data_IF_669092909911
#
_entry.id   IF_669092909911
#
_cell.length_a   1.000
_cell.length_b   1.000
_cell.length_c   1.000
_cell.angle_alpha   90.00
_cell.angle_beta   90.00
_cell.angle_gamma   90.00
#
_symmetry.space_group_name_H-M   'P 1'
#
loop_
_entity.id
_entity.type
_entity.pdbx_description
1 polymer ?
#
# COMPACT_ATOMS: atom_id res chain seq x y z
N UNK A 1 5.32 -33.72 40.41
CA UNK A 1 5.85 -34.09 39.11
C UNK A 1 5.50 -33.18 38.65
N UNK A 2 6.63 -32.61 37.66
CA UNK A 2 6.69 -31.48 36.99
C UNK A 2 5.57 -31.55 35.78
N UNK A 3 4.96 -29.94 35.74
CA UNK A 3 5.93 -29.66 33.92
C UNK A 3 5.04 -28.21 33.84
N UNK A 4 5.72 -26.91 33.99
CA UNK A 4 5.52 -25.79 33.83
C UNK A 4 5.15 -25.84 32.29
N UNK A 5 4.15 -25.64 31.36
CA UNK A 5 3.85 -25.22 30.03
C UNK A 5 4.50 -23.80 29.92
N UNK A 6 5.94 -24.15 29.19
CA UNK A 6 6.82 -23.44 28.62
C UNK A 6 5.98 -22.42 27.61
N UNK A 7 5.29 -21.11 27.75
CA UNK A 7 5.28 -20.41 27.08
C UNK A 7 6.18 -20.14 26.13
N UNK A 8 5.99 -20.56 25.00
CA UNK A 8 7.19 -19.91 23.95
C UNK A 8 7.00 -18.75 23.36
N UNK A 9 8.66 -18.37 23.60
CA UNK A 9 8.97 -17.03 23.57
C UNK A 9 8.06 -16.16 21.80
N UNK A 10 7.09 -15.37 22.07
CA UNK A 10 6.32 -14.68 21.07
C UNK A 10 7.10 -14.96 20.01
N UNK A 11 7.34 -15.54 18.72
CA UNK A 11 8.09 -15.76 17.05
C UNK A 11 7.79 -14.14 17.05
N UNK A 12 8.73 -13.04 17.00
CA UNK A 12 8.52 -12.02 16.45
C UNK A 12 8.02 -12.00 14.75
N UNK A 13 6.77 -12.45 14.49
CA UNK A 13 5.73 -12.21 13.21
C UNK A 13 7.16 -11.49 12.21
N UNK A 14 8.14 -11.81 11.41
CA UNK A 14 8.94 -11.32 10.58
C UNK A 14 8.20 -10.63 9.50
N UNK A 15 7.42 -9.55 9.33
CA UNK A 15 7.19 -8.95 8.58
C UNK A 15 7.86 -8.38 7.56
N UNK A 16 7.81 -9.35 6.51
CA UNK A 16 8.70 -8.34 5.73
C UNK A 16 9.17 -6.75 5.40
N UNK A 17 10.42 -6.37 5.69
CA UNK A 17 10.57 -5.05 5.89
C UNK A 17 9.80 -4.32 5.61
N UNK A 18 8.71 -2.84 6.06
CA UNK A 18 8.22 -1.92 5.57
C UNK A 18 8.17 -1.55 3.71
N UNK A 19 9.50 -1.06 3.52
CA UNK A 19 10.02 -1.22 2.04
C UNK A 19 9.44 -1.96 1.07
N UNK A 20 9.76 -3.47 1.29
CA UNK A 20 9.57 -4.61 0.32
C UNK A 20 8.23 -4.88 0.76
N UNK A 21 6.93 -5.03 1.26
CA UNK A 21 5.76 -5.13 1.59
C UNK A 21 5.12 -3.84 0.35
N UNK A 22 5.82 -2.28 0.33
CA UNK A 22 5.47 -1.62 -0.19
C UNK A 22 5.55 -1.70 -1.47
N UNK A 23 6.96 -2.36 -1.79
CA UNK A 23 7.38 -2.84 -3.18
C UNK A 23 6.63 -4.00 -3.83
N UNK A 24 5.93 -4.73 -2.70
CA UNK A 24 5.44 -5.99 -3.21
C UNK A 24 3.61 -4.89 -4.04
N UNK A 25 3.34 -4.23 -3.26
CA UNK A 25 1.68 -3.45 -3.56
C UNK A 25 2.16 -2.51 -4.46
N UNK A 26 3.02 -2.00 -4.75
CA UNK A 26 3.40 -1.39 -6.28
C UNK A 26 3.72 -2.17 -7.59
N UNK A 27 4.07 -3.22 -7.56
CA UNK A 27 3.68 -4.64 -8.38
C UNK A 27 2.29 -5.05 -8.72
N UNK A 28 1.51 -4.88 -7.54
CA UNK A 28 0.38 -5.48 -7.65
C UNK A 28 -0.40 -4.12 -8.14
N UNK A 29 -0.05 -3.00 -8.08
CA UNK A 29 -1.06 -2.01 -8.67
C UNK A 29 -1.01 -2.03 -10.34
N UNK A 30 0.64 -1.66 -10.61
CA UNK A 30 1.11 -2.00 -12.11
C UNK A 30 0.38 -2.96 -12.91
N UNK A 31 0.42 -4.14 -12.33
CA UNK A 31 -0.18 -5.63 -12.74
C UNK A 31 -1.62 -6.05 -13.14
N UNK A 32 -2.11 -4.81 -12.04
CA UNK A 32 -3.93 -5.11 -12.10
C UNK A 32 -4.67 -4.09 -13.61
N UNK A 33 -4.85 -4.68 -14.29
CA UNK A 33 -5.70 -4.57 -15.81
C UNK A 33 -7.20 -4.22 -15.17
N UNK A 34 -7.49 -3.15 -16.01
CA UNK A 34 -8.43 -2.40 -15.92
C UNK A 34 -9.98 -3.03 -16.12
N UNK A 35 -10.01 -4.11 -16.61
CA UNK A 35 -11.02 -4.89 -17.26
C UNK A 35 -11.51 -6.06 -15.71
N UNK A 36 -10.12 -6.14 -14.93
CA UNK A 36 -10.43 -7.01 -13.79
C UNK A 36 -12.01 -6.77 -13.13
N UNK A 37 -12.95 -7.77 -13.10
CA UNK A 37 -13.87 -7.83 -12.26
C UNK A 37 -14.06 -6.95 -10.52
N UNK A 38 -12.83 -7.39 -10.32
CA UNK A 38 -12.72 -7.24 -8.53
C UNK A 38 -11.63 -6.16 -8.88
N UNK A 39 -11.42 -5.53 -9.72
CA UNK A 39 -10.09 -3.97 -10.00
C UNK A 39 -10.49 -3.32 -8.87
N UNK A 40 -11.53 -2.93 -8.44
CA UNK A 40 -11.82 -2.02 -7.78
C UNK A 40 -11.82 -2.39 -6.15
N UNK A 41 -12.16 -3.41 -6.08
CA UNK A 41 -12.28 -4.39 -4.43
C UNK A 41 -10.58 -4.08 -3.89
N UNK A 42 -9.67 -4.83 -5.10
CA UNK A 42 -8.07 -4.66 -5.02
C UNK A 42 -7.25 -3.52 -4.92
N UNK A 43 -7.87 -2.45 -5.40
CA UNK A 43 -7.31 -1.23 -5.14
C UNK A 43 -7.99 -0.71 -4.03
N UNK A 44 -9.07 -0.95 -3.99
CA UNK A 44 -9.59 -0.19 -1.88
C UNK A 44 -8.62 -1.09 -1.37
N UNK A 45 -8.02 -2.75 -1.07
CA UNK A 45 -7.60 -2.87 -0.49
C UNK A 45 -6.05 -2.54 -0.23
N UNK A 46 -5.98 -2.59 -1.40
CA UNK A 46 -4.13 -2.21 -1.62
C UNK A 46 -3.82 -0.40 -1.43
N UNK A 47 -4.87 0.45 -1.21
CA UNK A 47 -5.07 1.80 -0.42
C UNK A 47 -4.88 1.67 1.02
N UNK A 48 -5.59 0.70 1.17
CA UNK A 48 -5.80 0.82 2.91
C UNK A 48 -4.95 -0.12 3.38
N UNK A 49 -4.00 -0.89 2.74
CA UNK A 49 -2.26 -1.54 3.17
C UNK A 49 -1.11 -0.74 3.09
N UNK A 50 -1.31 0.33 2.10
CA UNK A 50 -0.32 1.22 1.76
C UNK A 50 -0.41 2.34 2.81
N UNK A 51 -1.90 3.00 3.06
CA UNK A 51 -2.02 3.72 4.16
C UNK A 51 -1.42 3.19 5.94
N UNK A 52 -1.77 1.97 6.25
CA UNK A 52 -1.52 1.30 7.26
C UNK A 52 0.08 1.36 7.35
N UNK A 53 0.89 0.64 6.07
CA UNK A 53 2.07 0.49 6.27
C UNK A 53 2.69 1.86 6.23
N UNK A 54 2.63 2.70 5.96
CA UNK A 54 3.14 3.75 5.44
C UNK A 54 2.47 4.97 6.82
N UNK A 55 1.84 4.39 7.74
CA UNK A 55 1.42 5.49 9.25
C UNK A 55 2.43 4.28 10.17
N UNK A 56 2.39 3.18 9.96
CA UNK A 56 2.95 1.89 11.10
C UNK A 56 4.80 2.00 11.14
N UNK A 57 4.92 2.53 10.23
CA UNK A 57 6.96 2.97 9.59
C UNK A 57 7.42 3.43 10.89
N UNK A 58 7.79 3.43 11.83
CA UNK A 58 8.38 4.20 12.33
C UNK A 58 9.47 5.24 11.90
N UNK A 59 9.56 6.37 12.67
CA UNK A 59 9.41 7.55 11.61
C UNK A 59 11.66 7.59 11.81
N UNK A 60 11.98 6.95 12.93
CA UNK A 60 13.40 7.15 13.11
C UNK A 60 14.20 5.93 11.93
N UNK A 61 13.01 4.90 11.09
CA UNK A 61 13.75 4.07 10.49
C UNK A 61 12.99 4.53 9.29
N UNK A 62 12.69 5.71 8.37
CA UNK A 62 12.63 6.27 7.77
C UNK A 62 13.61 6.73 6.79
N UNK A 63 13.61 6.29 5.54
CA UNK A 63 14.10 6.34 4.84
C UNK A 63 14.87 7.84 4.40
N UNK A 64 16.05 8.61 4.14
CA UNK A 64 16.40 10.02 3.55
C UNK A 64 16.27 9.86 2.16
N UNK A 65 16.61 9.11 1.26
CA UNK A 65 16.34 8.55 -0.02
C UNK A 65 16.72 7.27 -0.23
N UNK A 66 16.04 6.52 -1.41
CA UNK A 66 15.49 5.02 -1.90
C UNK A 66 16.68 4.46 -2.77
N UNK A 67 17.48 5.76 -3.92
CA UNK A 67 18.42 5.46 -4.94
C UNK A 67 18.90 6.54 -5.54
N UNK A 68 20.31 6.54 -5.77
CA UNK A 68 21.19 7.95 -6.59
C UNK A 68 20.62 9.24 -6.01
N UNK A 69 20.44 9.51 -4.90
CA UNK A 69 20.59 10.69 -4.14
C UNK A 69 18.75 11.34 -4.34
N UNK A 70 17.97 10.91 -5.03
CA UNK A 70 16.62 10.98 -5.10
C UNK A 70 16.34 11.30 -3.42
N UNK A 71 15.31 12.60 -3.04
CA UNK A 71 14.77 12.89 -2.04
C UNK A 71 13.39 11.69 -1.45
N UNK A 72 13.37 11.09 -0.96
CA UNK A 72 11.79 10.67 -0.66
C UNK A 72 11.23 11.89 -0.19
N UNK A 73 9.66 12.13 -0.88
CA UNK A 73 8.56 12.48 -0.40
C UNK A 73 8.40 12.39 1.36
N UNK A 74 7.91 13.69 2.00
CA UNK A 74 7.96 13.02 3.12
C UNK A 74 6.90 11.99 3.38
N UNK A 75 6.19 11.42 4.81
CA UNK A 75 5.37 10.76 4.94
C UNK A 75 3.84 11.26 5.31
N UNK A 76 4.18 12.28 5.19
CA UNK A 76 2.51 13.02 5.39
C UNK A 76 2.46 13.40 3.57
N UNK A 77 3.36 13.69 2.71
CA UNK A 77 2.64 13.68 0.99
C UNK A 77 2.47 12.19 0.49
N UNK A 78 2.79 11.15 0.95
CA UNK A 78 2.62 9.77 0.41
C UNK A 78 1.21 9.22 1.33
N UNK A 79 1.09 9.66 2.05
CA UNK A 79 -0.54 9.32 2.89
C UNK A 79 -1.03 10.57 2.18
N UNK A 80 -0.90 11.87 1.60
CA UNK A 80 -2.15 12.49 1.28
C UNK A 80 -2.37 12.09 -0.08
N UNK A 81 -1.55 11.77 -1.02
CA UNK A 81 -1.73 10.97 -2.18
C UNK A 81 -2.77 9.61 -1.86
N UNK A 82 -1.74 8.66 -0.79
CA UNK A 82 -2.73 7.61 -0.74
C UNK A 82 -4.29 7.96 0.00
N UNK A 83 -4.82 8.68 0.42
CA UNK A 83 -6.15 9.25 1.38
C UNK A 83 -7.02 9.65 -0.50
N UNK A 84 -5.94 10.39 -1.11
CA UNK A 84 -6.48 10.74 -1.99
C UNK A 84 -7.15 9.72 -3.18
N UNK A 85 -6.24 8.94 -3.37
CA UNK A 85 -6.75 7.44 -4.10
C UNK A 85 -8.09 6.74 -3.48
N UNK A 86 -8.01 6.44 -2.12
CA UNK A 86 -9.39 6.47 -0.91
C UNK A 86 -10.11 7.02 -1.52
N UNK A 87 -9.92 8.31 -1.42
CA UNK A 87 -11.64 8.73 -1.73
C UNK A 87 -12.05 8.78 -3.06
N UNK A 88 -10.84 8.95 -3.88
CA UNK A 88 -11.60 8.61 -5.79
C UNK A 88 -12.20 7.30 -5.87
N UNK A 89 -11.52 6.17 -5.04
CA UNK A 89 -12.33 4.96 -5.15
C UNK A 89 -13.49 4.40 -4.16
N UNK A 90 -13.79 5.24 -2.93
CA UNK A 90 -14.86 5.35 -2.06
C UNK A 90 -16.29 6.03 -2.93
N UNK A 91 -15.49 7.31 -4.02
CA UNK A 91 -16.73 7.85 -4.50
C UNK A 91 -17.22 6.91 -5.96
N UNK A 92 -16.21 5.86 -6.58
CA UNK A 92 -16.22 4.84 -7.28
C UNK A 92 -17.00 4.08 -7.51
N UNK A 93 -16.70 3.22 -5.55
CA UNK A 93 -17.84 2.33 -5.57
C UNK A 93 -16.64 0.98 -5.60
N UNK A 94 -16.79 0.20 -4.95
CA UNK A 94 -15.73 -1.13 -4.66
C UNK A 94 -16.66 -2.33 -4.76
N UNK A 95 -18.12 -2.29 -4.98
CA UNK A 95 -18.85 -3.69 -5.40
C UNK A 95 -18.42 -4.09 -6.68
N UNK A 96 -18.70 -5.53 -6.27
CA UNK A 96 -18.32 -6.34 -7.43
C UNK A 96 -19.03 -6.47 -8.99
N UNK A 97 -18.20 -5.55 -10.13
CA UNK A 97 -19.16 -5.36 -11.15
C UNK A 97 -19.18 -4.14 -11.19
N UNK A 98 -18.95 -3.02 -10.38
CA UNK A 98 -18.58 -1.50 -10.48
C UNK A 98 -17.79 -1.28 -11.39
N UNK A 99 -18.35 -0.57 -12.62
CA UNK A 99 -17.43 -0.58 -13.95
C UNK A 99 -16.68 0.93 -14.02
N UNK A 100 -15.47 0.84 -12.95
CA UNK A 100 -14.95 2.21 -13.33
C UNK A 100 -14.80 2.68 -14.97
N UNK A 101 -15.06 3.74 -15.55
CA UNK A 101 -14.74 4.38 -17.06
C UNK A 101 -12.96 4.37 -16.72
N UNK A 102 -12.30 3.87 -18.11
CA UNK A 102 -10.88 4.22 -18.14
C UNK A 102 -10.06 5.84 -17.46
N UNK A 103 -10.57 6.27 -17.71
CA UNK A 103 -9.71 7.75 -16.91
C UNK A 103 -10.18 7.45 -15.80
N UNK A 104 -11.20 7.70 -15.36
CA UNK A 104 -10.96 7.13 -13.28
C UNK A 104 -10.45 6.27 -13.14
N UNK A 105 -10.22 5.01 -13.68
CA UNK A 105 -9.15 3.87 -13.41
C UNK A 105 -7.73 4.42 -13.61
N UNK A 106 -7.52 4.95 -14.56
CA UNK A 106 -6.14 5.41 -15.09
C UNK A 106 -5.31 6.60 -14.13
N UNK A 107 -6.52 7.56 -13.40
CA UNK A 107 -6.04 8.85 -11.97
C UNK A 107 -5.78 7.60 -10.89
N UNK A 108 -6.51 6.67 -10.59
CA UNK A 108 -6.97 6.31 -9.18
C UNK A 108 -5.39 5.47 -9.09
N UNK A 109 -5.01 4.72 -10.21
CA UNK A 109 -3.85 3.83 -10.32
C UNK A 109 -2.69 4.41 -10.51
N UNK A 110 -2.77 5.81 -11.39
CA UNK A 110 -1.42 6.64 -11.28
C UNK A 110 -1.24 7.60 -10.06
N UNK A 111 -2.38 8.35 -9.29
CA UNK A 111 -2.30 8.42 -8.12
C UNK A 111 -1.36 7.25 -6.73
N UNK A 112 -1.91 6.19 -6.67
CA UNK A 112 -1.54 5.27 -5.97
C UNK A 112 -0.24 4.83 -6.90
N UNK A 113 0.14 4.51 -7.62
CA UNK A 113 1.31 4.34 -8.37
C UNK A 113 2.56 5.41 -8.16
N UNK A 114 2.11 6.84 -8.34
CA UNK A 114 3.15 7.89 -7.26
C UNK A 114 3.37 7.73 -5.76
N UNK A 115 2.58 7.57 -5.14
CA UNK A 115 2.23 7.14 -4.27
C UNK A 115 3.37 6.30 -3.08
N UNK A 116 3.49 4.78 -4.48
CA UNK A 116 4.39 3.58 -4.12
C UNK A 116 5.72 3.80 -4.71
N UNK A 117 5.86 4.51 -6.36
CA UNK A 117 7.22 4.39 -7.03
C UNK A 117 8.22 4.41 -6.55
N UNK A 118 8.56 5.63 -5.14
CA UNK A 118 9.65 5.12 -4.21
C UNK A 118 10.35 4.11 -3.65
N UNK A 119 9.43 3.24 -3.72
CA UNK A 119 9.54 1.54 -2.73
C UNK A 119 9.90 0.58 -4.46
N UNK A 120 9.69 0.47 -4.96
CA UNK A 120 9.89 -0.04 -6.62
C UNK A 120 11.12 -0.33 -6.77
#
# INVERSE_FOLDING_TARGET
MEQPSALVPNEPTRFPPARTALRELYRAVRHLPSSDPYAPARLARIADQAEYLLESWPLYDWPAALHSAQALPTRAVLLGWVSTARREIGHAGTAPGALWPYPQWHRITTTLLAALVPFA
#
